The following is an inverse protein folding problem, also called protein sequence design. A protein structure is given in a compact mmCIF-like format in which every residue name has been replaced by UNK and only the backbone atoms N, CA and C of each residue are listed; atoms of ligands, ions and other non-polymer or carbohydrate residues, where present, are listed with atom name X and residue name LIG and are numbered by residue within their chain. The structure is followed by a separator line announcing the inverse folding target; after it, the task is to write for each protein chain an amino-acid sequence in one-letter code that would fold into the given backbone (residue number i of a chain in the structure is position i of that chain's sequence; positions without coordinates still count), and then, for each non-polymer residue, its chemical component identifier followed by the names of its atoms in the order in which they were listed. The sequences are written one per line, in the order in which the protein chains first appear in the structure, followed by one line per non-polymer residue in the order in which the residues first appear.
data_IF_189872925821
#
_entry.id   IF_189872925821
#
_cell.length_a   1.000
_cell.length_b   1.000
_cell.length_c   1.000
_cell.angle_alpha   90.00
_cell.angle_beta   90.00
_cell.angle_gamma   90.00
#
_symmetry.space_group_name_H-M   'P 1'
#
loop_
_entity.id
_entity.type
_entity.pdbx_description
1 polymer ?
#
# COMPACT_ATOMS: atom_id res chain seq x y z
N UNK A 1 -4.33 -54.62 -31.27
CA UNK A 1 -3.20 -55.04 -30.30
C UNK A 1 -1.94 -53.61 -30.48
N UNK A 2 -2.54 -52.37 -30.20
CA UNK A 2 -1.83 -50.87 -30.57
C UNK A 2 -2.11 -50.04 -29.04
N UNK A 3 -2.43 -51.02 -27.80
CA UNK A 3 -2.65 -49.68 -26.45
C UNK A 3 -1.77 -49.89 -25.59
N UNK A 4 -0.78 -51.17 -25.54
CA UNK A 4 0.31 -51.14 -24.78
C UNK A 4 1.42 -50.37 -25.29
N UNK A 5 1.99 -49.83 -26.71
CA UNK A 5 2.85 -49.18 -26.57
C UNK A 5 2.73 -47.62 -26.85
N UNK A 6 1.35 -46.95 -26.49
CA UNK A 6 1.58 -45.90 -26.37
C UNK A 6 1.77 -45.41 -24.65
N UNK A 7 1.06 -46.66 -24.24
CA UNK A 7 1.38 -47.11 -22.38
C UNK A 7 3.09 -47.00 -21.74
N UNK A 8 3.50 -47.82 -22.27
CA UNK A 8 5.13 -47.61 -21.92
C UNK A 8 5.99 -46.32 -22.37
N UNK A 9 5.35 -45.63 -23.42
CA UNK A 9 5.57 -44.23 -24.41
C UNK A 9 5.27 -43.62 -22.64
N UNK A 10 4.49 -43.44 -21.89
CA UNK A 10 4.11 -41.93 -20.86
C UNK A 10 4.37 -42.57 -19.63
N UNK A 11 4.97 -43.80 -19.83
CA UNK A 11 5.94 -44.73 -18.44
C UNK A 11 7.56 -44.02 -19.01
N UNK A 12 7.86 -44.29 -19.63
CA UNK A 12 9.04 -44.10 -19.82
C UNK A 12 9.25 -42.15 -19.55
N UNK A 13 8.17 -41.72 -20.03
CA UNK A 13 8.12 -39.91 -19.95
C UNK A 13 8.46 -39.87 -18.55
N UNK A 14 7.32 -40.44 -17.86
CA UNK A 14 7.47 -40.28 -16.59
C UNK A 14 8.39 -40.84 -15.63
N UNK A 15 9.79 -41.89 -15.86
CA UNK A 15 10.73 -42.21 -15.73
C UNK A 15 11.91 -40.47 -15.94
N UNK A 16 11.74 -40.36 -17.53
CA UNK A 16 13.01 -39.87 -17.18
C UNK A 16 12.60 -38.52 -16.61
N UNK A 17 11.67 -38.18 -16.13
CA UNK A 17 11.05 -36.85 -16.16
C UNK A 17 11.28 -36.81 -14.39
N UNK A 18 11.28 -37.93 -13.66
CA UNK A 18 11.84 -38.33 -12.28
C UNK A 18 13.33 -38.47 -11.99
N UNK A 19 14.16 -38.87 -13.36
CA UNK A 19 15.13 -39.01 -13.17
C UNK A 19 15.67 -37.40 -13.09
N UNK A 20 15.47 -36.72 -14.28
CA UNK A 20 15.73 -35.01 -14.25
C UNK A 20 15.75 -34.24 -12.95
N UNK A 21 15.00 -34.84 -11.92
CA UNK A 21 14.28 -34.06 -11.04
C UNK A 21 15.06 -34.43 -9.51
N UNK A 22 16.21 -35.62 -9.94
CA UNK A 22 16.90 -35.88 -8.55
C UNK A 22 17.93 -35.27 -9.19
N UNK A 23 18.74 -35.49 -10.58
CA UNK A 23 19.99 -34.90 -11.20
C UNK A 23 19.77 -32.96 -10.65
N UNK A 24 18.61 -32.52 -11.01
CA UNK A 24 18.79 -31.21 -10.77
C UNK A 24 18.62 -30.69 -8.82
N UNK A 25 18.79 -31.82 -8.40
CA UNK A 25 19.17 -30.96 -6.42
C UNK A 25 19.73 -32.14 -6.16
N UNK A 26 21.20 -32.16 -5.87
CA UNK A 26 21.82 -33.05 -5.20
C UNK A 26 21.74 -32.83 -4.10
N UNK A 27 21.28 -31.47 -3.26
CA UNK A 27 21.00 -31.11 -2.04
C UNK A 27 19.85 -30.84 -0.74
N UNK A 28 18.83 -31.03 -1.56
CA UNK A 28 16.95 -31.12 -1.19
C UNK A 28 16.78 -32.44 -0.86
N UNK A 29 16.88 -32.70 0.38
CA UNK A 29 16.46 -34.33 1.04
C UNK A 29 15.24 -34.20 1.27
N UNK A 30 14.42 -34.04 0.61
CA UNK A 30 12.90 -34.24 0.59
C UNK A 30 12.76 -35.86 -0.25
N UNK A 31 11.47 -36.45 0.30
CA UNK A 31 11.07 -37.74 -0.44
C UNK A 31 10.26 -36.83 -1.84
N UNK A 32 10.42 -37.83 -3.00
CA UNK A 32 9.08 -37.28 -4.12
C UNK A 32 7.86 -37.80 -3.94
N UNK A 33 7.03 -36.93 -3.34
CA UNK A 33 5.82 -36.89 -3.09
C UNK A 33 5.02 -37.43 -4.37
N UNK A 34 4.98 -38.24 -5.17
CA UNK A 34 3.72 -38.90 -6.14
C UNK A 34 2.53 -38.73 -5.69
N UNK A 35 2.08 -37.64 -6.12
CA UNK A 35 0.30 -37.27 -5.33
C UNK A 35 -0.79 -37.41 -6.16
N UNK A 36 -1.39 -38.50 -6.35
CA UNK A 36 -2.66 -39.01 -7.15
C UNK A 36 -4.14 -37.48 -7.19
N UNK A 37 -4.52 -37.43 -8.45
CA UNK A 37 -5.43 -36.33 -8.64
C UNK A 37 -6.23 -36.27 -7.28
N UNK A 38 -6.76 -37.49 -7.00
CA UNK A 38 -7.40 -37.48 -5.84
C UNK A 38 -6.90 -36.54 -4.57
N UNK A 39 -6.00 -37.33 -4.19
CA UNK A 39 -5.13 -36.54 -3.26
C UNK A 39 -5.08 -34.79 -3.27
N UNK A 40 -4.45 -34.35 -4.43
CA UNK A 40 -4.22 -33.59 -4.90
C UNK A 40 -5.94 -32.40 -4.70
N UNK A 41 -6.75 -33.12 -5.10
CA UNK A 41 -8.49 -32.96 -5.09
C UNK A 41 -8.68 -32.42 -3.71
N UNK A 42 -8.43 -33.62 -3.04
CA UNK A 42 -8.59 -33.32 -1.29
C UNK A 42 -7.95 -32.44 -0.48
N UNK A 43 -6.44 -31.90 -1.02
CA UNK A 43 -5.81 -31.11 -0.61
C UNK A 43 -6.08 -29.57 -0.59
N UNK A 44 -6.65 -29.47 -1.93
CA UNK A 44 -6.81 -28.53 -2.73
C UNK A 44 -8.24 -28.03 -1.92
N UNK A 45 -9.21 -28.87 -1.91
CA UNK A 45 -10.43 -28.62 -1.17
C UNK A 45 -10.10 -28.06 0.39
N UNK A 46 -9.44 -28.95 1.26
CA UNK A 46 -8.72 -28.54 2.43
C UNK A 46 -8.12 -27.10 2.26
N UNK A 47 -7.16 -26.61 1.21
CA UNK A 47 -6.62 -25.45 1.47
C UNK A 47 -7.49 -23.99 1.08
N UNK A 48 -8.51 -24.59 0.60
CA UNK A 48 -9.45 -23.44 -0.10
C UNK A 48 -10.42 -22.98 1.40
N UNK A 49 -11.10 -24.46 1.76
CA UNK A 49 -11.83 -24.33 3.22
C UNK A 49 -10.70 -23.31 4.23
N UNK A 50 -9.52 -23.95 4.25
CA UNK A 50 -8.17 -22.97 5.10
C UNK A 50 -8.37 -21.24 4.97
N UNK A 51 -8.19 -20.90 3.45
CA UNK A 51 -8.14 -19.73 2.74
C UNK A 51 -9.47 -19.32 3.35
N UNK A 52 -10.39 -19.61 3.23
CA UNK A 52 -11.79 -19.00 3.71
C UNK A 52 -11.91 -18.62 5.36
N UNK A 53 -10.91 -19.18 5.81
CA UNK A 53 -10.59 -19.61 7.52
C UNK A 53 -9.77 -18.91 8.22
N UNK A 54 -8.96 -17.88 7.23
CA UNK A 54 -7.86 -17.51 7.82
C UNK A 54 -7.74 -16.17 8.24
N UNK A 55 -8.80 -15.59 8.76
CA UNK A 55 -9.29 -14.56 9.29
C UNK A 55 -9.39 -14.60 10.99
N UNK A 56 -8.11 -14.59 11.58
CA UNK A 56 -8.00 -14.37 12.78
C UNK A 56 -9.31 -14.01 13.73
N UNK A 57 -10.18 -14.54 14.65
CA UNK A 57 -11.55 -13.81 15.02
C UNK A 57 -11.36 -12.61 15.93
N UNK A 58 -10.23 -13.08 16.48
CA UNK A 58 -9.84 -12.05 17.50
C UNK A 58 -8.97 -10.29 16.88
N UNK A 59 -8.10 -10.48 15.61
CA UNK A 59 -8.00 -9.16 15.29
C UNK A 59 -8.34 -8.36 14.13
N UNK A 60 -9.88 -9.42 13.64
CA UNK A 60 -10.62 -9.23 12.95
C UNK A 60 -11.82 -8.37 13.72
N UNK A 61 -12.19 -8.43 15.08
CA UNK A 61 -12.81 -7.82 15.97
C UNK A 61 -11.99 -6.52 16.52
N UNK A 62 -11.05 -6.54 16.33
CA UNK A 62 -9.98 -5.25 16.53
C UNK A 62 -9.98 -4.40 15.51
N UNK A 63 -9.85 -4.75 14.44
CA UNK A 63 -9.85 -4.27 13.19
C UNK A 63 -11.42 -3.28 13.19
N UNK A 64 -12.28 -4.27 13.17
CA UNK A 64 -13.77 -3.98 13.10
C UNK A 64 -14.00 -2.75 14.01
N UNK A 65 -13.83 -3.33 15.17
CA UNK A 65 -13.85 -1.63 16.71
C UNK A 65 -13.00 -0.41 16.16
N UNK A 66 -11.65 -0.43 15.81
CA UNK A 66 -11.30 0.58 14.83
C UNK A 66 -12.03 1.24 13.99
N UNK A 67 -12.31 0.24 13.06
CA UNK A 67 -12.95 1.19 11.97
C UNK A 67 -14.42 1.88 12.54
N UNK A 68 -15.14 0.79 13.39
CA UNK A 68 -16.28 1.27 13.95
C UNK A 68 -16.05 2.70 14.83
N UNK A 69 -14.81 3.04 15.36
CA UNK A 69 -14.59 4.25 16.30
C UNK A 69 -14.19 5.40 15.43
N UNK A 70 -13.99 5.27 13.81
CA UNK A 70 -13.76 6.20 13.37
C UNK A 70 -14.74 6.23 11.71
N UNK A 71 -16.20 5.63 12.06
CA UNK A 71 -17.35 6.29 11.90
C UNK A 71 -17.26 4.66 10.16
N UNK A 72 -16.16 3.90 10.09
CA UNK A 72 -16.56 2.92 9.13
C UNK A 72 -17.97 2.00 9.50
N UNK A 73 -18.34 1.70 9.00
CA UNK A 73 -19.45 0.70 9.24
C UNK A 73 -18.95 -1.01 8.16
N UNK A 74 -17.85 -1.59 9.18
CA UNK A 74 -16.98 -2.82 8.63
C UNK A 74 -18.08 -3.91 8.41
N UNK A 75 -19.21 -4.18 8.75
CA UNK A 75 -20.39 -5.48 8.55
C UNK A 75 -21.07 -4.90 7.15
N UNK A 76 -21.02 -3.49 6.81
CA UNK A 76 -21.61 -3.32 5.61
C UNK A 76 -20.32 -3.55 4.52
N UNK A 77 -19.61 -2.94 4.87
CA UNK A 77 -17.99 -3.42 3.76
C UNK A 77 -17.79 -4.73 3.54
N UNK A 78 -18.06 -5.57 4.80
CA UNK A 78 -17.82 -7.00 4.71
C UNK A 78 -18.87 -7.45 3.66
N UNK A 79 -20.24 -7.17 3.27
CA UNK A 79 -21.17 -7.50 2.84
C UNK A 79 -21.40 -7.04 1.44
N UNK A 80 -20.79 -6.09 1.19
CA UNK A 80 -20.32 -5.13 0.08
C UNK A 80 -19.31 -5.97 -0.79
N UNK A 81 -18.08 -6.25 -0.16
CA UNK A 81 -16.65 -7.06 -0.63
C UNK A 81 -17.81 -8.63 -0.60
N UNK A 82 -18.73 -9.27 -0.01
CA UNK A 82 -19.08 -10.29 -0.47
C UNK A 82 -19.87 -10.26 -1.76
N UNK A 83 -20.30 -9.36 -2.11
CA UNK A 83 -21.16 -9.47 -2.93
C UNK A 83 -20.35 -8.90 -4.19
N UNK A 84 -19.16 -8.67 -4.07
CA UNK A 84 -17.85 -7.99 -4.74
C UNK A 84 -17.51 -9.64 -5.22
N UNK A 85 -17.24 -10.48 -4.43
CA UNK A 85 -16.78 -11.99 -5.04
C UNK A 85 -17.66 -12.51 -6.45
N UNK A 86 -16.80 -11.62 -7.52
CA UNK A 86 -17.16 -12.51 -8.60
C UNK A 86 -17.74 -14.17 -8.63
N UNK A 87 -18.58 -13.96 -8.82
CA UNK A 87 -19.33 -15.21 -9.77
C UNK A 87 -18.94 -15.56 -10.98
N UNK A 88 -17.81 -16.31 -10.71
CA UNK A 88 -16.60 -16.88 -12.08
C UNK A 88 -18.22 -18.15 -12.37
N UNK A 89 -18.85 -17.59 -12.91
CA UNK A 89 -19.62 -18.73 -13.99
C UNK A 89 -18.77 -18.70 -14.88
N UNK A 90 -17.88 -20.13 -14.60
CA UNK A 90 -17.19 -20.98 -15.65
C UNK A 90 -18.30 -20.70 -16.65
N UNK A 91 -19.36 -19.96 -17.42
CA UNK A 91 -19.76 -20.35 -18.63
C UNK A 91 -18.78 -20.47 -19.53
N UNK A 92 -19.16 -21.89 -19.95
CA UNK A 92 -18.17 -22.61 -21.05
C UNK A 92 -18.44 -21.33 -22.24
N UNK A 93 -17.07 -20.98 -22.99
CA UNK A 93 -17.00 -19.83 -24.13
C UNK A 93 -18.28 -20.37 -25.36
N UNK A 94 -18.49 -21.40 -24.91
CA UNK A 94 -19.45 -22.15 -25.99
C UNK A 94 -20.97 -22.84 -25.46
N UNK A 95 -21.59 -22.19 -25.16
CA UNK A 95 -23.22 -22.87 -25.01
C UNK A 95 -22.86 -23.95 -26.44
N UNK A 96 -23.25 -25.25 -26.20
CA UNK A 96 -23.27 -25.97 -27.49
C UNK A 96 -24.65 -25.81 -28.28
N UNK A 97 -25.26 -25.06 -28.72
CA UNK A 97 -26.57 -24.29 -29.04
C UNK A 97 -26.29 -24.06 -30.50
N UNK A 98 -24.96 -23.29 -31.20
CA UNK A 98 -25.43 -23.25 -32.74
C UNK A 98 -25.38 -24.38 -33.50
N UNK A 99 -26.33 -24.52 -33.45
CA UNK A 99 -26.89 -26.01 -34.42
C UNK A 99 -26.97 -25.59 -36.17
N UNK A 100 -26.47 -24.39 -36.64
CA UNK A 100 -25.94 -23.71 -37.97
C UNK A 100 -24.54 -23.26 -37.96
N UNK A 101 -24.55 -22.81 -39.07
CA UNK A 101 -23.38 -22.26 -39.58
C UNK A 101 -23.31 -20.88 -39.75
N UNK A 102 -24.63 -19.75 -39.79
CA UNK A 102 -25.22 -18.85 -39.48
C UNK A 102 -25.04 -18.36 -38.14
N UNK A 103 -25.89 -19.24 -36.83
CA UNK A 103 -25.97 -18.80 -36.11
C UNK A 103 -24.46 -18.50 -35.16
N UNK A 104 -23.75 -19.48 -35.67
CA UNK A 104 -22.39 -19.18 -35.20
C UNK A 104 -21.38 -17.98 -35.66
N UNK A 105 -21.43 -17.48 -36.83
CA UNK A 105 -21.19 -16.76 -37.36
C UNK A 105 -21.60 -15.45 -36.54
N UNK A 106 -22.95 -15.27 -36.41
CA UNK A 106 -23.14 -14.26 -36.04
C UNK A 106 -22.92 -13.97 -34.51
N UNK A 107 -22.26 -15.16 -33.29
CA UNK A 107 -22.57 -15.34 -32.29
C UNK A 107 -20.42 -14.86 -32.45
N UNK A 108 -20.21 -15.10 -33.27
CA UNK A 108 -18.24 -14.91 -33.33
C UNK A 108 -18.69 -13.32 -33.48
N UNK A 109 -19.49 -12.69 -34.57
CA UNK A 109 -19.62 -11.33 -34.62
C UNK A 109 -19.82 -10.59 -33.39
N UNK A 110 -21.19 -10.97 -32.71
CA UNK A 110 -21.56 -10.40 -31.07
C UNK A 110 -20.22 -10.48 -30.37
N UNK A 111 -19.81 -11.74 -30.40
CA UNK A 111 -18.53 -12.46 -29.46
C UNK A 111 -17.40 -11.23 -29.67
N UNK A 112 -17.16 -10.81 -31.11
CA UNK A 112 -16.19 -10.05 -31.31
C UNK A 112 -16.12 -8.27 -30.85
N UNK A 113 -17.48 -8.16 -31.19
CA UNK A 113 -17.97 -6.32 -30.79
C UNK A 113 -18.09 -6.55 -29.26
N UNK A 114 -18.35 -7.27 -28.46
CA UNK A 114 -18.24 -7.24 -26.91
C UNK A 114 -16.62 -7.36 -26.12
N UNK A 115 -15.96 -7.79 -27.00
CA UNK A 115 -14.49 -8.06 -26.64
C UNK A 115 -13.95 -6.63 -27.08
N UNK A 116 -14.50 -6.13 -28.44
CA UNK A 116 -13.32 -5.20 -28.88
C UNK A 116 -13.80 -3.87 -27.66
N UNK A 117 -15.56 -3.88 -27.45
CA UNK A 117 -15.64 -2.79 -26.24
C UNK A 117 -14.62 -3.12 -25.25
N UNK A 118 -14.95 -4.47 -24.63
CA UNK A 118 -14.44 -4.39 -23.38
C UNK A 118 -12.81 -4.15 -23.18
N UNK A 119 -11.78 -4.79 -24.28
CA UNK A 119 -10.46 -4.57 -24.57
C UNK A 119 -10.57 -2.83 -24.71
N UNK A 120 -11.32 -2.03 -25.17
CA UNK A 120 -11.33 -0.43 -25.04
C UNK A 120 -11.55 0.21 -24.10
N UNK A 121 -12.58 -0.60 -22.86
CA UNK A 121 -12.71 0.07 -21.94
C UNK A 121 -11.32 -0.13 -21.06
N UNK A 122 -10.83 -1.43 -21.02
CA UNK A 122 -9.55 -1.77 -20.21
C UNK A 122 -8.49 -0.73 -20.59
N UNK A 123 -8.79 -0.63 -21.94
CA UNK A 123 -6.95 0.29 -22.42
C UNK A 123 -7.32 1.65 -21.95
N UNK A 124 -8.36 1.74 -21.78
CA UNK A 124 -9.24 3.37 -21.50
C UNK A 124 -8.65 3.80 -19.61
N UNK A 125 -9.38 2.62 -18.69
CA UNK A 125 -8.77 2.60 -17.91
C UNK A 125 -7.47 2.86 -17.03
N UNK A 126 -6.79 1.85 -17.88
CA UNK A 126 -4.64 2.08 -17.83
C UNK A 126 -4.38 3.35 -18.10
N UNK A 127 -5.05 3.81 -19.30
CA UNK A 127 -4.18 5.14 -20.10
C UNK A 127 -4.87 6.23 -19.07
N UNK A 128 -5.92 6.02 -18.60
CA UNK A 128 -6.57 6.52 -17.18
C UNK A 128 -5.24 7.28 -16.18
N UNK A 129 -5.01 5.95 -15.84
CA UNK A 129 -4.43 5.43 -14.20
C UNK A 129 -2.54 5.70 -14.70
N UNK A 130 -2.40 5.98 -16.33
CA UNK A 130 -0.59 6.03 -16.06
C UNK A 130 -0.78 7.38 -16.55
N UNK A 131 -1.52 8.02 -17.12
CA UNK A 131 -2.19 9.63 -16.89
C UNK A 131 -2.35 10.31 -15.91
N UNK A 132 -2.83 9.91 -14.97
CA UNK A 132 -2.71 10.30 -13.66
C UNK A 132 -2.10 10.19 -12.86
N UNK A 133 -1.04 9.19 -13.01
CA UNK A 133 0.27 8.88 -12.34
C UNK A 133 1.41 9.75 -12.77
N UNK A 134 1.06 10.46 -13.79
CA UNK A 134 2.35 11.23 -14.34
C UNK A 134 1.60 12.28 -14.26
N UNK A 135 0.61 13.20 -13.98
CA UNK A 135 0.11 14.45 -13.41
C UNK A 135 0.60 14.17 -12.05
N UNK A 136 0.48 13.36 -11.39
CA UNK A 136 1.25 13.41 -9.69
C UNK A 136 2.54 13.38 -9.58
N UNK A 137 2.98 12.66 -10.28
CA UNK A 137 4.59 12.62 -10.41
C UNK A 137 4.90 14.39 -11.14
N UNK A 138 4.28 14.88 -12.24
CA UNK A 138 4.96 16.08 -12.34
C UNK A 138 4.42 17.72 -11.14
N UNK A 139 3.06 17.65 -11.08
CA UNK A 139 2.76 18.14 -9.48
C UNK A 139 4.28 18.02 -8.21
N UNK A 140 4.43 16.69 -8.44
CA UNK A 140 5.23 16.47 -7.12
C UNK A 140 6.39 16.87 -7.33
N UNK A 141 7.36 16.75 -9.04
CA UNK A 141 7.93 17.46 -9.33
C UNK A 141 8.36 18.81 -9.24
N UNK A 142 7.12 19.52 -9.61
CA UNK A 142 7.02 21.05 -9.43
C UNK A 142 7.08 21.59 -8.20
N UNK A 143 6.10 20.86 -7.03
CA UNK A 143 6.25 21.22 -5.82
C UNK A 143 7.72 20.97 -5.07
N UNK A 144 8.33 19.84 -5.50
CA UNK A 144 9.69 20.01 -5.02
C UNK A 144 10.74 20.53 -5.44
N UNK A 145 10.79 20.97 -6.74
CA UNK A 145 11.57 22.58 -7.42
C UNK A 145 11.18 23.69 -6.67
N UNK A 146 9.94 24.33 -6.05
CA UNK A 146 9.11 25.26 -5.51
C UNK A 146 9.62 25.32 -4.51
N UNK A 147 9.82 24.12 -3.61
CA UNK A 147 10.35 23.96 -2.21
C UNK A 147 11.46 24.39 -2.13
N UNK A 148 12.74 23.52 -3.34
CA UNK A 148 13.59 23.82 -2.75
C UNK A 148 14.70 25.67 -3.34
N UNK A 149 13.36 25.54 -4.64
CA UNK A 149 13.87 27.53 -4.81
C UNK A 149 13.49 28.51 -3.46
N UNK A 150 12.44 27.82 -2.52
CA UNK A 150 12.19 28.96 -1.55
C UNK A 150 13.24 28.25 -0.65
N UNK A 151 13.77 27.74 -0.42
CA UNK A 151 14.90 27.31 0.43
C UNK A 151 16.43 28.03 -0.09
N UNK A 152 16.39 27.93 -1.46
CA UNK A 152 17.92 29.00 -2.27
C UNK A 152 17.37 30.60 -1.41
N UNK A 153 16.01 30.87 -2.00
CA UNK A 153 15.96 32.26 -1.80
C UNK A 153 16.43 32.96 -0.74
N UNK A 154 15.91 31.37 0.55
CA UNK A 154 16.13 32.26 2.02
C UNK A 154 17.52 31.88 2.33
N UNK A 155 18.46 31.36 1.31
CA UNK A 155 20.01 31.14 1.46
C UNK A 155 20.57 32.28 0.84
N UNK A 156 19.85 33.50 0.37
CA UNK A 156 20.67 34.50 0.04
C UNK A 156 19.97 35.62 0.43
N UNK A 157 20.17 36.34 1.55
CA UNK A 157 20.86 37.44 2.21
C UNK A 157 20.57 37.76 3.98
N UNK A 158 21.31 38.70 4.75
CA UNK A 158 22.47 38.88 3.71
C UNK A 158 24.09 38.62 4.24
N UNK A 159 24.59 39.16 3.13
CA UNK A 159 26.10 38.82 3.45
C UNK A 159 26.55 40.22 4.12
N UNK A 160 27.11 40.21 5.36
CA UNK A 160 27.47 41.10 6.06
C UNK A 160 28.78 41.98 5.77
N UNK A 161 28.40 42.78 4.91
CA UNK A 161 29.74 43.82 4.82
C UNK A 161 29.33 44.99 6.23
N UNK A 162 30.16 44.69 7.07
CA UNK A 162 30.66 46.02 8.34
C UNK A 162 31.59 47.27 7.38
N UNK A 163 31.08 47.89 6.81
CA UNK A 163 31.63 48.79 6.25
C UNK A 163 31.06 49.98 8.36
N UNK A 164 32.17 50.27 8.71
CA UNK A 164 31.84 51.34 10.13
C UNK A 164 31.35 52.47 9.63
N UNK A 165 30.47 52.86 10.38
CA UNK A 165 30.04 54.45 10.70
C UNK A 165 29.07 54.50 11.56
N UNK A 166 29.36 55.10 12.65
CA UNK A 166 28.69 55.78 14.04
C UNK A 166 27.38 56.62 13.39
N UNK A 167 26.52 55.98 14.70
CA UNK A 167 25.55 56.86 15.66
C UNK A 167 23.73 56.44 15.26
N UNK A 168 23.80 56.08 16.86
CA UNK A 168 22.11 56.17 17.40
C UNK A 168 21.73 55.33 17.84
N UNK A 169 20.89 54.90 18.52
CA UNK A 169 19.35 54.98 19.08
C UNK A 169 18.97 53.46 19.09
N UNK A 170 18.77 53.06 20.49
CA UNK A 170 18.19 51.72 20.63
C UNK A 170 16.25 51.98 20.35
N UNK A 171 16.66 50.89 19.93
CA UNK A 171 14.88 50.01 19.76
C UNK A 171 15.14 48.53 19.67
N UNK A 172 15.48 47.70 20.04
CA UNK A 172 15.28 45.90 19.81
C UNK A 172 14.09 45.75 19.71
N UNK A 173 13.34 45.80 18.65
CA UNK A 173 12.22 44.82 18.46
C UNK A 173 12.30 43.90 17.75
N UNK A 174 12.50 42.51 18.78
CA UNK A 174 13.02 41.26 18.28
C UNK A 174 11.86 40.48 17.21
N UNK A 175 11.71 41.30 15.84
CA UNK A 175 11.16 40.45 14.97
C UNK A 175 11.72 38.95 14.96
N UNK A 176 10.82 37.69 15.52
CA UNK A 176 11.20 36.66 15.28
C UNK A 176 10.52 36.61 13.65
N UNK A 177 11.49 35.76 12.84
CA UNK A 177 11.05 35.65 11.60
C UNK A 177 10.23 35.18 11.53
N UNK A 178 8.80 34.82 11.05
CA UNK A 178 7.78 34.16 10.93
C UNK A 178 8.30 32.62 9.94
N UNK A 179 8.74 31.91 11.02
CA UNK A 179 9.61 30.88 10.49
C UNK A 179 8.51 29.93 8.72
N UNK A 180 8.60 30.15 7.88
CA UNK A 180 8.08 29.60 6.43
C UNK A 180 7.74 28.11 6.86
N UNK A 181 7.06 27.21 6.15
CA UNK A 181 6.45 26.19 6.54
C UNK A 181 7.52 25.11 5.79
N UNK A 182 8.39 25.61 4.88
CA UNK A 182 9.40 25.34 4.62
C UNK A 182 10.83 24.98 5.90
N UNK A 183 10.94 26.17 6.38
CA UNK A 183 11.88 26.17 7.60
C UNK A 183 12.05 25.38 8.20
N UNK A 184 10.09 25.30 9.09
CA UNK A 184 9.85 24.62 10.09
C UNK A 184 10.52 23.29 10.06
N UNK A 185 10.03 22.42 8.92
CA UNK A 185 10.49 21.04 8.64
C UNK A 185 11.59 21.07 8.50
N UNK A 186 12.32 21.91 7.25
CA UNK A 186 13.73 21.40 7.13
C UNK A 186 14.64 21.86 8.52
N UNK A 187 14.26 22.52 9.32
CA UNK A 187 14.96 22.34 10.96
C UNK A 187 14.59 20.56 11.56
N UNK A 188 13.72 20.19 11.84
CA UNK A 188 13.38 18.66 12.01
C UNK A 188 14.16 17.87 11.18
N UNK A 189 14.24 18.19 9.94
CA UNK A 189 15.10 17.09 9.09
C UNK A 189 16.54 16.95 9.26
N UNK A 190 17.34 18.51 9.86
CA UNK A 190 18.06 18.17 9.80
C UNK A 190 18.37 18.17 11.31
N UNK A 191 17.76 17.94 12.30
CA UNK A 191 18.21 17.41 13.62
C UNK A 191 17.60 15.85 13.97
N UNK A 192 16.99 15.44 12.83
CA UNK A 192 16.78 13.98 12.67
C UNK A 192 18.26 13.23 11.94
N UNK A 193 18.68 13.89 11.12
CA UNK A 193 19.90 13.47 10.54
C UNK A 193 20.64 13.23 11.65
N UNK A 194 21.03 14.99 12.50
CA UNK A 194 22.09 14.75 13.75
C UNK A 194 21.88 13.66 14.93
N UNK A 195 20.88 13.64 14.91
CA UNK A 195 20.73 13.07 15.84
C UNK A 195 21.07 10.82 15.32
N UNK A 196 20.58 10.67 13.71
CA UNK A 196 20.67 9.62 13.50
C UNK A 196 22.59 9.36 12.93
N UNK A 197 23.16 10.19 13.08
CA UNK A 197 24.70 10.29 12.90
C UNK A 197 24.94 10.67 14.01
N UNK A 198 25.01 10.46 15.40
CA UNK A 198 25.20 10.29 17.03
C UNK A 198 24.47 9.53 17.62
N UNK A 199 23.76 8.70 17.04
CA UNK A 199 23.45 7.53 17.43
C UNK A 199 22.48 7.14 18.67
N UNK A 200 21.87 8.78 18.63
CA UNK A 200 20.77 9.52 19.87
C UNK A 200 19.36 9.11 19.35
N UNK A 201 18.21 8.66 20.15
CA UNK A 201 17.27 8.48 20.02
C UNK A 201 16.38 9.75 19.68
N UNK A 202 15.69 9.55 18.62
CA UNK A 202 14.89 10.66 18.11
C UNK A 202 13.64 10.54 17.59
N UNK A 203 12.57 11.39 18.14
CA UNK A 203 11.59 11.08 18.08
C UNK A 203 10.28 11.66 17.23
N UNK A 204 10.50 11.47 15.40
CA UNK A 204 10.22 11.93 14.39
C UNK A 204 9.22 12.69 14.00
N UNK A 205 7.90 11.31 14.45
CA UNK A 205 6.39 12.06 14.67
C UNK A 205 6.58 13.21 15.71
N UNK A 206 6.47 12.79 16.77
CA UNK A 206 6.85 13.94 17.91
C UNK A 206 7.19 15.35 17.28
N UNK A 207 8.20 15.66 16.57
CA UNK A 207 8.61 16.77 16.55
C UNK A 207 8.09 17.20 14.55
N UNK A 208 7.66 16.50 14.03
CA UNK A 208 7.69 17.10 12.99
C UNK A 208 5.33 17.62 13.21
N UNK A 209 5.10 17.13 14.41
CA UNK A 209 3.90 17.59 15.06
C UNK A 209 3.58 19.11 15.79
N UNK A 210 5.26 19.25 16.41
CA UNK A 210 5.54 20.28 17.16
C UNK A 210 5.64 20.98 15.93
N UNK A 211 6.80 20.94 14.99
CA UNK A 211 6.79 21.88 13.86
C UNK A 211 5.57 22.45 13.05
N UNK A 212 4.77 21.33 12.62
CA UNK A 212 2.94 21.79 12.21
C UNK A 212 2.65 22.66 13.38
N UNK A 213 2.33 22.40 14.44
CA UNK A 213 2.01 23.04 15.41
C UNK A 213 2.22 24.58 15.40
N UNK A 214 3.72 24.65 15.17
CA UNK A 214 4.37 26.33 15.08
C UNK A 214 3.67 27.43 14.28
N UNK A 215 3.51 26.49 13.01
CA UNK A 215 2.89 26.94 11.85
C UNK A 215 1.40 27.83 11.76
N UNK A 216 0.62 27.29 12.96
CA UNK A 216 -0.62 28.02 13.05
C UNK A 216 -1.53 27.69 12.03
N UNK A 217 -1.53 26.50 11.36
CA UNK A 217 -2.30 26.12 10.44
C UNK A 217 -3.37 25.76 10.45
N UNK A 218 -4.40 26.46 11.35
CA UNK A 218 -5.28 25.56 11.36
C UNK A 218 -6.95 25.62 10.74
N UNK A 219 -7.21 25.60 9.75
CA UNK A 219 -8.49 25.67 8.89
C UNK A 219 -8.63 24.17 8.15
N UNK A 220 -9.12 23.28 8.80
CA UNK A 220 -9.86 22.00 8.50
C UNK A 220 -10.98 22.16 9.00
N UNK A 221 -12.21 22.43 8.99
CA UNK A 221 -13.64 22.47 8.77
C UNK A 221 -14.02 21.11 9.69
N UNK A 222 -15.08 21.11 10.97
CA UNK A 222 -15.09 19.45 11.29
C UNK A 222 -15.71 18.27 10.97
N UNK A 223 -15.55 18.21 9.64
CA UNK A 223 -15.47 17.07 8.55
C UNK A 223 -14.70 16.41 8.26
N UNK A 224 -13.70 16.99 7.89
CA UNK A 224 -12.30 16.47 7.55
C UNK A 224 -11.27 15.86 8.05
N UNK A 225 -10.63 15.05 8.24
CA UNK A 225 -9.57 14.57 8.87
C UNK A 225 -8.22 15.84 8.88
N UNK A 226 -8.14 16.54 9.85
CA UNK A 226 -7.15 17.55 10.42
C UNK A 226 -5.92 16.64 10.60
N UNK A 227 -4.62 17.57 9.81
CA UNK A 227 -3.35 16.77 9.97
C UNK A 227 -2.67 16.67 11.15
N UNK A 228 -3.45 16.82 12.17
CA UNK A 228 -3.08 17.02 14.07
C UNK A 228 -3.93 15.74 14.15
N UNK A 229 -4.86 14.84 13.62
CA UNK A 229 -5.00 13.69 13.95
C UNK A 229 -4.24 12.64 12.84
N UNK A 230 -4.08 13.30 11.64
CA UNK A 230 -2.94 11.94 10.90
C UNK A 230 -1.73 11.81 12.15
N UNK A 231 -0.87 12.88 12.43
CA UNK A 231 0.33 13.31 13.48
C UNK A 231 0.09 12.77 14.53
N UNK A 232 -0.92 12.41 14.90
CA UNK A 232 -1.47 11.40 16.56
C UNK A 232 -1.70 10.28 15.90
N UNK A 233 -1.94 9.56 15.15
CA UNK A 233 -2.36 8.14 14.30
C UNK A 233 -0.98 8.09 14.20
N UNK A 234 0.26 8.81 13.47
CA UNK A 234 1.58 8.19 12.99
C UNK A 234 2.46 8.23 14.01
N UNK A 235 1.90 8.92 15.23
CA UNK A 235 2.72 9.09 16.76
C UNK A 235 2.56 7.52 17.72
N UNK A 236 1.24 7.30 17.74
CA UNK A 236 0.76 5.75 17.98
C UNK A 236 1.13 4.93 17.30
N UNK A 237 1.39 5.01 15.73
CA UNK A 237 1.78 3.63 15.28
C UNK A 237 3.38 3.39 15.69
N UNK A 238 4.10 4.49 15.42
CA UNK A 238 5.41 4.47 15.61
C UNK A 238 6.13 4.44 17.44
N UNK A 239 5.07 3.90 18.34
CA UNK A 239 5.23 3.74 20.04
C UNK A 239 5.54 5.19 20.50
N UNK A 240 5.33 6.43 19.88
CA UNK A 240 6.60 7.61 20.20
C UNK A 240 5.54 8.27 21.71
N UNK A 241 3.79 8.18 21.50
CA UNK A 241 3.29 8.47 22.64
C UNK A 241 3.24 7.54 23.89
N UNK A 242 4.18 6.81 24.33
CA UNK A 242 4.55 5.98 25.91
C UNK A 242 4.51 7.04 26.46
N UNK A 243 3.17 8.06 26.70
CA UNK A 243 3.44 8.57 28.43
C UNK A 243 2.06 7.88 29.28
N UNK A 244 1.41 6.23 28.67
CA UNK A 244 0.83 5.62 29.38
C UNK A 244 1.57 4.70 30.87
N UNK A 245 1.72 5.87 31.54
CA UNK A 245 1.87 4.90 32.94
C UNK A 245 0.69 4.09 32.88
N UNK A 246 1.30 2.57 32.69
CA UNK A 246 0.41 1.83 33.16
C UNK A 246 0.46 1.61 34.93
N UNK A 247 -0.12 2.54 35.41
CA UNK A 247 -0.93 2.95 36.69
C UNK A 247 -1.47 0.97 37.14
N UNK A 248 -0.84 0.46 37.40
CA UNK A 248 -1.21 -0.94 37.96
C UNK A 248 -1.92 -0.70 39.28
N UNK A 249 -2.82 -0.24 40.29
CA UNK A 249 -3.21 -0.20 41.17
C UNK A 249 -2.85 -1.44 42.16
N UNK A 250 -2.25 -1.26 42.97
CA UNK A 250 -1.71 -2.41 43.79
C UNK A 250 -2.76 -2.14 45.13
N UNK A 251 -3.71 -2.94 44.65
CA UNK A 251 -4.30 -3.01 46.38
C UNK A 251 -5.00 -4.56 45.96
N UNK A 252 -4.49 -5.57 46.92
CA UNK A 252 -5.20 -7.00 47.41
C UNK A 252 -4.50 -7.12 48.38
N UNK A 253 -4.91 -6.73 49.25
CA UNK A 253 -5.07 -7.83 50.82
C UNK A 253 -6.59 -7.17 51.42
#
# INVERSE_FOLDING_TARGET
MANDSDMSGWSDLLHSSSKLLEQAAPSAQFPPLQRNLDQLESLSKKLKAKTLRTEAPSQSIAATRLLAREGINAEQLARDLKSFELKTTFEDVFPAEATSVEEYLQQVHEMAMISAVQEAQKDNLRSFDDYMMSVLEEDWQKEKRDFLQSLSRISTLPRRNISDSSSGITRQGQIVPATSSPQAYAEVVKNLNSSRERGLPFKPASAFKHAYESLNLDTSGAKSVSMQKIWHLISTLMGEDSNAQWNVPRKCL
#
